data_IF_863504400395
#
_entry.id   IF_863504400395
#
_cell.length_a   1.000
_cell.length_b   1.000
_cell.length_c   1.000
_cell.angle_alpha   90.00
_cell.angle_beta   90.00
_cell.angle_gamma   90.00
#
_symmetry.space_group_name_H-M   'P 1'
#
loop_
_entity.id
_entity.type
_entity.pdbx_description
1 polymer ?
#
# COMPACT_ATOMS: atom_id res chain seq x y z
N UNK A 1 -4.46 10.77 -17.43
CA UNK A 1 -4.60 11.48 -16.20
C UNK A 1 -4.67 10.56 -15.31
N UNK A 2 -4.19 10.36 -13.91
CA UNK A 2 -4.58 9.03 -12.88
C UNK A 2 -5.68 9.37 -12.53
N UNK A 3 -6.53 8.78 -12.17
CA UNK A 3 -8.21 8.85 -11.93
C UNK A 3 -7.82 9.80 -10.09
N UNK A 4 -6.90 9.57 -9.46
CA UNK A 4 -7.09 10.44 -8.08
C UNK A 4 -6.28 11.11 -8.04
N UNK A 5 -6.44 12.51 -7.38
CA UNK A 5 -6.51 13.63 -7.37
C UNK A 5 -4.81 13.80 -7.05
N UNK A 6 -4.15 14.84 -7.08
CA UNK A 6 -2.02 14.37 -6.99
C UNK A 6 -2.08 14.93 -5.61
N UNK A 7 -3.47 15.55 -5.15
CA UNK A 7 -3.90 15.98 -3.52
C UNK A 7 -4.61 15.11 -3.02
N UNK A 8 -4.85 14.13 -2.25
CA UNK A 8 -6.13 13.49 -1.35
C UNK A 8 -5.86 14.69 -0.23
N UNK A 9 -6.82 15.84 0.07
CA UNK A 9 -6.48 16.10 1.32
C UNK A 9 -7.53 16.08 1.99
N UNK A 10 -7.74 16.38 3.28
CA UNK A 10 -8.75 15.98 3.95
C UNK A 10 -9.50 16.88 4.26
N UNK A 11 -11.03 16.80 4.08
CA UNK A 11 -11.78 18.05 4.34
C UNK A 11 -11.73 17.85 6.01
N UNK A 12 -12.62 19.64 5.98
CA UNK A 12 -12.62 20.35 7.38
C UNK A 12 -13.15 18.87 8.56
N UNK A 13 -14.08 18.35 8.24
CA UNK A 13 -14.85 17.40 8.91
C UNK A 13 -13.69 16.17 9.26
N UNK A 14 -12.78 15.63 8.27
CA UNK A 14 -12.35 14.33 7.74
C UNK A 14 -11.68 13.77 9.40
N UNK A 15 -11.93 12.51 9.93
CA UNK A 15 -11.43 12.41 11.34
C UNK A 15 -10.00 11.30 11.16
N UNK A 16 -8.80 12.20 11.17
CA UNK A 16 -7.91 10.66 11.45
C UNK A 16 -8.23 9.66 12.13
N UNK A 17 -7.87 8.56 11.45
CA UNK A 17 -8.27 7.04 11.81
C UNK A 17 -7.15 6.49 12.10
N UNK A 18 -5.90 6.86 11.36
CA UNK A 18 -4.58 6.45 11.60
C UNK A 18 -3.37 6.89 10.83
N UNK A 19 -2.37 6.09 10.83
CA UNK A 19 -1.18 6.68 10.04
C UNK A 19 -0.42 5.28 9.07
N UNK A 20 0.25 6.15 8.11
CA UNK A 20 1.06 5.46 7.43
C UNK A 20 2.27 5.80 6.90
N UNK A 21 3.55 4.82 6.58
CA UNK A 21 4.83 6.05 6.34
C UNK A 21 5.52 5.78 5.71
N UNK A 22 6.78 6.28 5.32
CA UNK A 22 7.87 5.84 4.58
C UNK A 22 9.27 5.80 5.39
N UNK A 23 10.23 4.90 5.66
CA UNK A 23 11.17 4.76 5.88
C UNK A 23 12.49 4.85 5.00
N UNK A 24 13.80 4.87 5.38
CA UNK A 24 14.89 4.23 4.65
C UNK A 24 14.81 4.53 3.47
N UNK A 25 14.42 6.12 2.83
CA UNK A 25 14.45 7.22 1.81
C UNK A 25 15.79 6.97 1.16
N UNK A 26 15.93 5.92 0.50
CA UNK A 26 17.51 6.36 -0.46
C UNK A 26 16.99 7.05 -1.94
N UNK A 27 17.17 7.75 -2.14
CA UNK A 27 17.47 8.56 -3.56
C UNK A 27 18.02 8.26 -4.65
N UNK A 28 19.29 7.92 -3.82
CA UNK A 28 20.92 7.56 -4.96
C UNK A 28 19.59 5.82 -5.44
N UNK A 29 19.86 5.10 -5.13
CA UNK A 29 19.25 3.61 -4.71
C UNK A 29 17.23 3.68 -5.42
N UNK A 30 16.68 5.02 -5.47
CA UNK A 30 15.26 4.88 -5.36
C UNK A 30 14.88 3.84 -5.28
N UNK A 31 14.80 3.81 -3.60
CA UNK A 31 14.69 2.89 -2.97
C UNK A 31 13.91 3.32 -1.24
N UNK A 32 12.86 3.27 -0.76
CA UNK A 32 12.27 3.01 0.58
C UNK A 32 11.62 2.05 1.10
N UNK A 33 11.42 1.89 2.29
CA UNK A 33 10.52 1.03 2.86
C UNK A 33 9.31 1.39 3.26
N UNK A 34 8.36 1.06 3.20
CA UNK A 34 6.91 1.14 3.70
C UNK A 34 6.63 0.67 5.20
N UNK A 35 6.34 1.94 5.93
CA UNK A 35 6.23 1.24 7.20
C UNK A 35 5.30 2.31 8.26
N UNK A 36 5.06 1.76 9.54
CA UNK A 36 4.42 2.41 10.52
C UNK A 36 2.85 2.65 10.03
N UNK A 37 2.44 1.38 9.16
CA UNK A 37 1.35 1.32 9.07
C UNK A 37 -0.06 1.16 10.31
N UNK A 38 -1.04 2.24 10.66
CA UNK A 38 -1.29 1.70 12.18
C UNK A 38 -2.98 2.23 11.91
N UNK A 39 -4.25 1.57 11.66
CA UNK A 39 -5.25 2.31 12.07
C UNK A 39 -5.93 2.15 13.63
N UNK A 40 -6.12 3.18 13.85
CA UNK A 40 -6.01 2.93 15.28
C UNK A 40 -7.57 2.43 15.68
N UNK A 41 -8.61 3.39 15.32
CA UNK A 41 -9.75 3.33 15.16
C UNK A 41 -10.55 1.74 14.82
N UNK A 42 -11.34 1.07 15.67
CA UNK A 42 -11.54 0.25 15.11
C UNK A 42 -12.87 -0.29 14.09
N UNK A 43 -13.68 0.31 14.17
CA UNK A 43 -14.57 0.71 13.31
C UNK A 43 -13.91 1.20 11.78
N UNK A 44 -13.17 1.47 11.48
CA UNK A 44 -11.76 1.79 10.15
C UNK A 44 -11.30 0.96 9.84
N UNK A 45 -10.89 -0.13 10.92
CA UNK A 45 -9.62 -0.96 10.67
C UNK A 45 -10.59 -2.11 10.19
N UNK A 46 -10.24 -2.07 8.31
CA UNK A 46 -11.18 -2.74 7.59
C UNK A 46 -9.91 -2.82 6.40
N UNK A 47 -9.87 -3.70 5.90
CA UNK A 47 -8.79 -4.05 4.45
C UNK A 47 -9.15 -2.89 3.68
N UNK A 48 -10.36 -2.94 3.26
CA UNK A 48 -10.36 -1.27 2.41
C UNK A 48 -9.73 -0.04 2.61
N UNK A 49 -9.87 0.20 3.66
CA UNK A 49 -9.06 1.41 4.56
C UNK A 49 -7.63 1.21 3.71
N UNK A 50 -7.20 0.19 4.80
CA UNK A 50 -5.79 -0.24 4.90
C UNK A 50 -5.32 -0.03 3.10
N UNK A 51 -5.99 -0.84 2.12
CA UNK A 51 -6.06 -1.00 0.98
C UNK A 51 -5.79 0.24 0.31
N UNK A 52 -6.88 1.18 0.40
CA UNK A 52 -6.82 2.70 -0.30
C UNK A 52 -5.42 3.46 0.67
N UNK A 53 -5.34 3.36 1.88
CA UNK A 53 -4.12 3.99 2.47
C UNK A 53 -2.78 3.56 1.87
N UNK A 54 -2.61 2.49 1.83
CA UNK A 54 -1.13 1.99 0.83
C UNK A 54 -1.07 2.06 -0.69
N UNK A 55 -1.79 1.98 -1.50
CA UNK A 55 -2.21 2.49 -2.74
C UNK A 55 -2.04 4.23 -3.02
N UNK A 56 -2.61 5.00 -1.79
CA UNK A 56 -2.01 6.24 -1.97
C UNK A 56 -0.52 6.31 -1.65
N UNK A 57 -0.04 5.45 -0.31
CA UNK A 57 1.40 5.65 -0.67
C UNK A 57 2.18 5.33 -1.76
N UNK A 58 2.10 4.12 -2.29
CA UNK A 58 2.91 3.81 -3.24
C UNK A 58 2.80 4.50 -5.01
N UNK A 59 1.32 5.02 -5.00
CA UNK A 59 1.03 6.06 -5.93
C UNK A 59 2.22 7.12 -5.78
N UNK A 60 2.17 7.69 -4.11
CA UNK A 60 3.36 9.22 -3.85
C UNK A 60 4.90 8.52 -4.20
N UNK A 61 4.83 7.28 -3.54
CA UNK A 61 6.13 6.83 -4.21
C UNK A 61 6.93 6.51 -5.40
N UNK A 62 6.25 5.86 -6.52
CA UNK A 62 6.21 5.60 -7.72
C UNK A 62 6.28 6.92 -8.90
N UNK A 63 5.05 8.00 -8.36
CA UNK A 63 4.86 8.76 -9.60
C UNK A 63 5.13 9.99 -9.19
N UNK A 64 5.28 10.72 -7.67
CA UNK A 64 6.31 11.63 -6.79
C UNK A 64 7.90 11.46 -6.75
N UNK A 65 7.77 10.73 -5.60
CA UNK A 65 9.15 10.62 -5.42
C UNK A 65 10.10 9.71 -6.22
N UNK A 66 9.47 9.04 -7.32
CA UNK A 66 10.13 8.65 -8.69
C UNK A 66 11.00 7.58 -8.04
N UNK A 67 10.31 6.53 -7.35
CA UNK A 67 10.97 5.33 -6.71
C UNK A 67 10.83 4.27 -8.00
N UNK A 68 11.60 3.71 -7.43
CA UNK A 68 11.80 2.06 -8.60
C UNK A 68 11.49 0.77 -7.78
N UNK A 69 11.83 0.73 -6.71
CA UNK A 69 11.39 -0.02 -5.55
C UNK A 69 10.91 0.44 -4.45
N UNK A 70 9.90 -0.54 -3.62
CA UNK A 70 9.55 -0.21 -1.95
C UNK A 70 9.63 -1.58 -1.83
N UNK A 71 9.97 -1.91 -0.48
CA UNK A 71 10.01 -2.78 0.58
C UNK A 71 9.29 -2.34 1.55
N UNK A 72 8.83 -3.86 2.31
CA UNK A 72 8.07 -4.10 3.43
C UNK A 72 8.16 -5.12 4.48
N UNK A 73 8.45 -4.93 5.56
CA UNK A 73 9.15 -5.80 6.89
C UNK A 73 7.66 -6.37 7.08
N UNK A 74 7.22 -7.80 7.11
CA UNK A 74 6.30 -8.12 7.67
C UNK A 74 6.11 -9.71 8.90
N UNK A 75 6.06 -9.51 9.96
CA UNK A 75 6.52 -9.86 11.23
C UNK A 75 5.59 -11.20 10.96
N UNK A 76 5.65 -12.76 11.00
CA UNK A 76 5.04 -13.54 10.48
C UNK A 76 3.47 -13.97 11.18
N UNK A 77 3.59 -13.09 12.55
CA UNK A 77 1.98 -12.91 13.00
C UNK A 77 1.20 -12.29 12.38
N UNK A 78 1.39 -11.36 11.55
CA UNK A 78 0.89 -10.69 10.90
C UNK A 78 0.37 -10.97 9.85
N UNK A 79 -0.69 -11.63 9.24
CA UNK A 79 -0.94 -12.35 8.36
C UNK A 79 -2.03 -11.67 7.47
N UNK A 80 -2.60 -10.48 8.06
CA UNK A 80 -3.11 -9.54 7.74
C UNK A 80 -2.83 -8.71 6.88
N UNK A 81 -1.86 -7.81 7.02
CA UNK A 81 -0.69 -7.07 6.50
C UNK A 81 -0.16 -7.77 4.76
N UNK A 82 0.11 -8.75 5.83
CA UNK A 82 0.97 -9.90 4.44
C UNK A 82 -0.12 -10.42 3.42
N UNK A 83 -1.55 -10.56 3.56
CA UNK A 83 -2.31 -10.90 2.60
C UNK A 83 -2.66 -9.32 1.60
N UNK A 84 -2.95 -7.93 2.41
CA UNK A 84 -2.98 -6.71 2.07
C UNK A 84 -2.09 -6.56 0.92
N UNK A 85 -0.38 -6.90 1.23
CA UNK A 85 0.65 -6.66 0.29
C UNK A 85 0.87 -7.15 -1.11
N UNK A 86 0.50 -9.01 -0.70
CA UNK A 86 0.01 -9.90 -1.84
C UNK A 86 -0.98 -9.04 -2.67
N UNK A 87 -2.10 -8.77 -1.87
CA UNK A 87 -3.38 -8.69 -3.28
C UNK A 87 -2.92 -7.48 -4.01
N UNK A 88 -1.94 -6.67 -3.34
CA UNK A 88 -1.20 -5.31 -4.06
C UNK A 88 -0.80 -5.31 -4.95
N UNK A 89 0.43 -6.54 -4.72
CA UNK A 89 0.46 -7.40 -5.62
C UNK A 89 2.35 -7.22 -5.31
N UNK A 90 2.59 -7.40 -4.35
CA UNK A 90 4.07 -7.51 -3.94
C UNK A 90 4.21 -8.98 -3.67
N UNK A 91 5.84 -9.05 -3.58
CA UNK A 91 6.58 -10.55 -4.25
C UNK A 91 7.24 -10.16 -2.66
N UNK A 92 7.33 -11.91 -2.41
CA UNK A 92 7.91 -12.11 -1.52
C UNK A 92 9.61 -12.39 -1.83
N UNK A 93 10.64 -11.71 -1.47
CA UNK A 93 12.22 -11.19 -2.19
C UNK A 93 12.92 -12.42 -0.86
N UNK A 94 12.34 -12.85 0.83
CA UNK A 94 12.94 -13.49 1.34
C UNK A 94 12.54 -13.64 2.83
N UNK A 95 12.43 -14.51 3.82
CA UNK A 95 12.73 -14.84 4.96
C UNK A 95 13.79 -14.54 6.09
N UNK A 96 13.25 -13.33 6.98
CA UNK A 96 14.54 -13.07 8.09
C UNK A 96 13.65 -14.88 9.28
N UNK A 97 14.62 -15.39 9.95
CA UNK A 97 14.31 -16.51 10.50
C UNK A 97 14.88 -15.55 11.94
N UNK A 98 13.89 -16.08 12.95
CA UNK A 98 13.77 -16.04 14.59
C UNK A 98 14.10 -14.00 14.51
N UNK A 99 13.74 -12.92 13.92
CA UNK A 99 14.37 -11.90 13.72
C UNK A 99 13.70 -11.03 14.45
N UNK A 100 12.42 -10.86 15.15
CA UNK A 100 11.73 -10.29 15.82
C UNK A 100 11.31 -10.43 17.21
N UNK A 101 11.51 -10.13 18.39
CA UNK A 101 11.26 -10.73 19.90
C UNK A 101 9.97 -9.87 20.16
N UNK A 102 9.00 -11.29 20.25
CA UNK A 102 7.12 -11.14 20.23
C UNK A 102 7.03 -11.62 21.54
N UNK A 103 6.39 -11.05 22.69
CA UNK A 103 5.69 -11.71 23.68
C UNK A 103 6.84 -13.27 23.93
N UNK A 104 8.14 -12.98 24.50
CA UNK A 104 8.74 -14.06 24.73
C UNK A 104 9.38 -15.25 23.53
N UNK A 105 8.96 -14.68 22.69
CA UNK A 105 8.90 -15.47 20.91
C UNK A 105 9.69 -14.80 19.86
N UNK A 106 10.91 -15.53 19.61
CA UNK A 106 11.32 -15.04 18.47
C UNK A 106 10.28 -15.33 16.81
N UNK A 107 10.55 -14.77 16.18
CA UNK A 107 9.89 -14.75 15.12
C UNK A 107 10.14 -14.27 14.06
N UNK A 108 9.61 -15.31 12.62
CA UNK A 108 10.02 -14.71 11.19
C UNK A 108 9.65 -13.60 10.96
N UNK A 109 10.32 -12.86 9.97
CA UNK A 109 10.08 -11.68 9.27
C UNK A 109 10.07 -11.96 7.59
N UNK A 110 8.82 -11.16 7.07
CA UNK A 110 8.75 -11.90 5.50
C UNK A 110 9.34 -10.85 4.75
N UNK A 111 10.30 -10.44 4.26
CA UNK A 111 10.45 -9.53 3.53
C UNK A 111 9.90 -9.59 2.18
N UNK A 112 8.68 -7.99 1.56
CA UNK A 112 8.68 -8.22 0.20
C UNK A 112 8.71 -6.88 -0.23
N UNK A 113 8.56 -6.85 -1.53
CA UNK A 113 8.89 -5.70 -2.37
C UNK A 113 7.81 -5.76 -3.18
N UNK A 114 7.55 -4.39 -4.19
CA UNK A 114 6.75 -4.21 -5.26
C UNK A 114 8.07 -3.31 -6.06
N UNK A 115 8.02 -3.58 -7.57
CA UNK A 115 8.60 -2.54 -8.34
C UNK A 115 7.73 -1.72 -8.95
N UNK A 116 8.18 -0.31 -9.43
CA UNK A 116 7.54 0.71 -10.40
C UNK A 116 6.85 0.22 -11.58
N UNK A 117 7.26 -0.91 -12.49
CA UNK A 117 6.66 -1.65 -13.59
C UNK A 117 5.56 -2.57 -12.95
N UNK A 118 5.60 -3.28 -11.89
CA UNK A 118 4.14 -3.67 -11.65
C UNK A 118 3.06 -3.23 -11.05
N UNK A 119 3.73 -1.80 -10.17
CA UNK A 119 2.50 -1.19 -9.86
C UNK A 119 2.11 0.23 -10.71
N UNK A 120 2.92 0.38 -11.86
CA UNK A 120 2.24 0.92 -12.94
C UNK A 120 1.16 -0.07 -13.69
N UNK A 121 2.05 -1.21 -13.99
CA UNK A 121 0.55 -2.43 -14.92
C UNK A 121 -1.13 -2.32 -13.91
N UNK A 122 -0.73 -2.34 -12.78
CA UNK A 122 -1.38 -2.54 -11.61
C UNK A 122 -2.41 -1.29 -11.88
N UNK A 123 -1.69 0.17 -11.91
CA UNK A 123 -2.56 1.52 -11.92
C UNK A 123 -3.16 1.43 -12.96
N UNK A 124 -2.52 1.09 -14.11
CA UNK A 124 -3.79 0.81 -15.97
C UNK A 124 -4.82 -0.13 -15.95
N UNK A 125 -4.36 -1.30 -14.72
CA UNK A 125 -5.71 -2.43 -15.25
C UNK A 125 -6.50 -1.83 -14.17
N UNK A 126 -6.45 -0.62 -12.68
CA UNK A 126 -7.36 -0.36 -11.93
C UNK A 126 -7.86 0.74 -13.29
N UNK A 127 -7.45 1.76 -13.55
CA UNK A 127 -7.77 2.99 -14.47
C UNK A 127 -9.13 2.55 -15.05
N UNK A 128 -8.78 1.54 -16.26
CA UNK A 128 -9.33 0.85 -17.31
C UNK A 128 -10.92 0.18 -16.79
N UNK A 129 -10.47 -0.54 -15.63
CA UNK A 129 -12.08 -1.43 -14.76
C UNK A 129 -12.98 -0.50 -14.01
N UNK A 130 -12.71 0.82 -14.07
CA UNK A 130 -13.32 2.21 -13.55
C UNK A 130 -13.81 2.75 -14.33
N UNK A 131 -13.42 2.96 -15.63
CA UNK A 131 -13.74 3.77 -17.04
C UNK A 131 -14.54 2.87 -17.36
N UNK A 132 -14.47 1.44 -17.40
CA UNK A 132 -15.50 0.52 -18.07
C UNK A 132 -17.01 0.69 -16.76
N UNK A 133 -16.58 0.81 -16.03
CA UNK A 133 -17.87 0.92 -14.81
C UNK A 133 -18.77 2.63 -14.53
N UNK A 134 -17.85 3.24 -14.99
CA UNK A 134 -18.65 4.58 -15.54
C UNK A 134 -19.14 4.75 -16.78
N UNK A 135 -19.09 4.19 -17.64
CA UNK A 135 -19.37 3.58 -18.65
C UNK A 135 -20.54 3.03 -18.82
N UNK A 136 -20.90 2.00 -18.25
CA UNK A 136 -21.95 0.37 -18.23
C UNK A 136 -22.84 1.72 -17.12
N UNK A 137 -22.31 2.70 -15.96
CA UNK A 137 -23.45 3.19 -15.25
C UNK A 137 -24.29 3.90 -15.89
N UNK A 138 -23.69 4.85 -17.07
CA UNK A 138 -24.15 5.93 -17.85
C UNK A 138 -24.82 4.98 -19.11
N UNK A 139 -24.85 3.98 -19.51
CA UNK A 139 -25.59 3.68 -20.68
C UNK A 139 -26.87 2.70 -19.64
N UNK A 140 -26.92 2.39 -18.49
CA UNK A 140 -28.21 2.18 -17.41
C UNK A 140 -29.17 3.20 -17.10
N UNK A 141 -28.78 4.79 -17.16
CA UNK A 141 -29.32 5.65 -16.67
C UNK A 141 -29.80 6.60 -17.76
N UNK A 142 -29.83 5.80 -18.96
CA UNK A 142 -30.59 6.28 -20.47
C UNK A 142 -31.83 5.53 -20.22
#
# INVERSE_FOLDING_TARGET
PPPYPKVVRPTPDAIPVGTIGLKDIDLRNRRCELASMFIAELEYRNFQVAFDAEWLVLDYCFNHLGMHKVVAWVPAYNTDVAKLHLVMGWKKEGVLREHVLKKGRFEDVTLLAIFSEEFAKRFRNRLQAAGETDRDRRAQSQ
#
